data_IF_325061217406
#
_entry.id   IF_325061217406
#
_cell.length_a   1.000
_cell.length_b   1.000
_cell.length_c   1.000
_cell.angle_alpha   90.00
_cell.angle_beta   90.00
_cell.angle_gamma   90.00
#
_symmetry.space_group_name_H-M   'P 1'
#
loop_
_entity.id
_entity.type
_entity.pdbx_description
1 polymer ?
#
# COMPACT_ATOMS: atom_id res chain seq x y z
N UNK A 1 -43.41 19.35 -5.51
CA UNK A 1 -42.41 18.61 -5.06
C UNK A 1 -41.59 18.24 -6.38
N UNK A 2 -39.68 18.75 -6.09
CA UNK A 2 -39.16 18.30 -6.92
C UNK A 2 -37.84 19.28 -6.92
N UNK A 3 -37.11 19.20 -5.56
CA UNK A 3 -36.06 19.39 -5.36
C UNK A 3 -35.40 18.61 -4.51
N UNK A 4 -33.98 17.43 -5.39
CA UNK A 4 -33.14 16.99 -4.85
C UNK A 4 -32.27 16.20 -5.26
N UNK A 5 -32.64 15.82 -6.44
CA UNK A 5 -31.11 15.82 -7.86
C UNK A 5 -30.28 16.79 -8.33
N UNK A 6 -30.31 18.06 -7.97
CA UNK A 6 -29.33 18.71 -8.32
C UNK A 6 -28.43 19.39 -7.54
N UNK A 7 -28.42 18.95 -6.61
CA UNK A 7 -27.39 19.28 -5.09
C UNK A 7 -26.17 18.78 -5.18
N UNK A 8 -26.48 17.31 -5.21
CA UNK A 8 -25.45 16.41 -5.31
C UNK A 8 -23.97 16.04 -5.96
N UNK A 9 -24.51 16.82 -7.03
CA UNK A 9 -23.12 17.25 -8.58
C UNK A 9 -22.61 18.00 -8.13
N UNK A 10 -22.90 19.00 -7.63
CA UNK A 10 -22.36 20.51 -6.94
C UNK A 10 -21.28 20.46 -6.32
N UNK A 11 -21.46 19.27 -5.00
CA UNK A 11 -20.63 19.05 -3.43
C UNK A 11 -19.24 18.55 -4.67
N UNK A 12 -19.54 17.17 -5.11
CA UNK A 12 -18.21 16.19 -5.64
C UNK A 12 -17.34 17.23 -6.39
N UNK A 13 -18.03 17.97 -7.24
CA UNK A 13 -17.22 19.07 -8.44
C UNK A 13 -16.41 20.47 -7.64
N UNK A 14 -17.12 20.48 -6.30
CA UNK A 14 -16.39 21.37 -5.03
C UNK A 14 -15.01 21.01 -4.35
N UNK A 15 -15.16 19.88 -4.41
CA UNK A 15 -14.39 18.50 -3.76
C UNK A 15 -13.32 17.87 -4.78
N UNK A 16 -13.19 17.63 -5.61
CA UNK A 16 -11.84 17.50 -6.79
C UNK A 16 -11.42 18.89 -7.32
N UNK A 17 -12.31 20.16 -6.85
CA UNK A 17 -11.41 21.66 -7.71
C UNK A 17 -10.11 22.00 -6.48
N UNK A 18 -10.17 20.89 -5.00
CA UNK A 18 -9.24 21.36 -3.94
C UNK A 18 -8.01 20.01 -3.91
N UNK A 19 -7.70 19.41 -4.44
CA UNK A 19 -6.72 18.27 -4.80
C UNK A 19 -6.22 19.04 -6.03
N UNK A 20 -5.12 19.42 -5.11
CA UNK A 20 -3.64 19.68 -5.93
C UNK A 20 -2.76 18.23 -7.01
N UNK A 21 -3.62 17.69 -7.48
CA UNK A 21 -2.80 16.54 -8.20
C UNK A 21 -1.55 16.78 -8.70
N UNK A 22 -0.07 16.84 -7.95
CA UNK A 22 1.06 17.27 -8.50
C UNK A 22 1.32 15.99 -9.95
N UNK A 23 0.82 16.42 -11.14
CA UNK A 23 1.06 15.85 -12.15
C UNK A 23 2.42 15.59 -12.91
N UNK A 24 3.51 16.24 -12.11
CA UNK A 24 5.14 15.81 -12.26
C UNK A 24 6.04 14.63 -11.46
N UNK A 25 4.71 14.67 -10.25
CA UNK A 25 5.30 13.42 -9.86
C UNK A 25 4.47 11.94 -9.99
N UNK A 26 3.30 12.15 -10.82
CA UNK A 26 2.84 11.47 -11.60
C UNK A 26 3.38 10.68 -12.76
N UNK A 27 4.19 11.56 -13.46
CA UNK A 27 4.83 11.06 -14.73
C UNK A 27 6.45 11.13 -14.35
N UNK A 28 6.90 11.26 -12.93
CA UNK A 28 8.03 10.61 -12.29
C UNK A 28 7.61 8.70 -12.51
N UNK A 29 6.85 8.66 -12.28
CA UNK A 29 6.22 7.14 -12.22
C UNK A 29 6.12 6.39 -13.42
N UNK A 30 5.76 6.94 -14.47
CA UNK A 30 5.71 6.33 -15.96
C UNK A 30 6.81 6.23 -16.67
N UNK A 31 8.15 6.96 -16.39
CA UNK A 31 9.13 7.30 -17.06
C UNK A 31 10.28 6.14 -16.60
N UNK A 32 10.12 5.64 -15.74
CA UNK A 32 10.85 3.93 -15.17
C UNK A 32 10.27 3.11 -15.70
N UNK A 33 10.33 2.93 -17.38
CA UNK A 33 10.04 1.57 -18.35
C UNK A 33 9.73 0.46 -17.53
N UNK A 34 8.17 0.41 -17.63
CA UNK A 34 6.78 -0.39 -17.09
C UNK A 34 7.24 -1.78 -17.95
N UNK A 35 8.46 -2.39 -18.52
CA UNK A 35 8.51 -3.59 -19.16
C UNK A 35 8.55 -4.86 -18.25
N UNK A 36 9.20 -4.72 -17.01
CA UNK A 36 9.77 -5.69 -15.86
C UNK A 36 9.28 -5.96 -14.75
N UNK A 37 7.96 -5.66 -14.70
CA UNK A 37 6.87 -5.82 -13.34
C UNK A 37 7.76 -5.87 -12.04
N UNK A 38 8.92 -4.84 -12.30
CA UNK A 38 9.52 -3.98 -10.96
C UNK A 38 9.18 -3.18 -10.32
N UNK A 39 9.12 -2.79 -8.93
CA UNK A 39 8.77 -1.40 -8.37
C UNK A 39 10.01 -0.44 -8.87
N UNK A 40 9.88 0.64 -8.11
CA UNK A 40 11.54 1.21 -8.12
C UNK A 40 12.49 1.15 -7.71
N UNK A 41 13.31 0.89 -8.64
CA UNK A 41 14.62 -0.09 -8.14
C UNK A 41 15.95 1.07 -8.61
N UNK A 42 17.08 0.96 -7.82
CA UNK A 42 18.56 1.41 -8.44
C UNK A 42 19.20 0.36 -9.04
N UNK A 43 19.53 0.63 -9.80
CA UNK A 43 21.28 -0.59 -10.93
C UNK A 43 22.56 0.42 -9.97
N UNK A 44 22.35 1.52 -9.21
CA UNK A 44 23.70 1.87 -8.86
C UNK A 44 23.74 1.13 -7.46
N UNK A 45 22.70 1.05 -6.71
CA UNK A 45 22.72 0.65 -5.59
C UNK A 45 23.57 -0.69 -5.14
N UNK A 46 24.57 0.11 -4.18
CA UNK A 46 25.98 -0.90 -3.15
C UNK A 46 25.45 -1.80 -2.47
N UNK A 47 24.14 -1.39 -1.85
CA UNK A 47 23.75 -2.00 -0.61
C UNK A 47 21.68 -2.51 -0.96
N UNK A 48 21.79 -3.86 -0.15
CA UNK A 48 20.47 -3.96 -0.81
C UNK A 48 18.91 -3.54 -0.10
N UNK A 49 19.32 -2.63 1.06
CA UNK A 49 18.20 -1.58 1.01
C UNK A 49 17.76 -0.22 0.52
N UNK A 50 19.11 0.32 -0.32
CA UNK A 50 18.98 0.93 -1.89
C UNK A 50 18.32 0.46 -3.03
N UNK A 51 18.43 -1.20 -3.32
CA UNK A 51 18.17 -1.30 -4.52
C UNK A 51 16.41 -1.34 -4.65
N UNK A 52 16.12 -0.77 -4.15
CA UNK A 52 14.66 -0.30 -3.94
C UNK A 52 14.49 0.65 -3.26
N UNK A 53 14.61 2.30 -3.66
CA UNK A 53 13.70 3.29 -2.59
C UNK A 53 13.05 3.03 -2.15
N UNK A 54 13.18 2.98 -0.37
CA UNK A 54 11.43 3.17 -0.19
C UNK A 54 10.23 4.39 -0.05
N UNK A 55 11.47 5.33 -0.42
CA UNK A 55 10.65 6.92 -0.77
C UNK A 55 9.97 7.12 -2.10
N UNK A 56 10.41 5.76 -3.20
CA UNK A 56 9.64 5.55 -4.38
C UNK A 56 8.73 4.77 -4.08
N UNK A 57 8.75 3.71 -3.35
CA UNK A 57 7.78 2.66 -3.10
C UNK A 57 6.41 3.33 -2.06
N UNK A 58 6.74 3.95 -0.98
CA UNK A 58 5.68 4.78 -0.28
C UNK A 58 6.26 6.03 -0.21
N UNK A 59 5.79 7.01 -0.73
CA UNK A 59 5.70 8.18 -0.59
C UNK A 59 5.48 9.02 0.13
N UNK A 60 5.85 10.05 0.48
CA UNK A 60 6.23 11.09 1.94
C UNK A 60 4.92 11.32 2.53
N UNK A 61 3.84 11.39 1.83
CA UNK A 61 2.22 11.72 2.16
C UNK A 61 1.71 10.74 2.70
N UNK A 62 2.08 9.64 2.43
CA UNK A 62 1.47 8.20 2.08
C UNK A 62 1.59 7.67 3.77
N UNK A 63 2.62 7.96 4.37
CA UNK A 63 3.16 7.27 5.81
C UNK A 63 2.34 7.94 6.94
N UNK A 64 1.51 8.77 6.47
CA UNK A 64 0.60 9.42 7.65
C UNK A 64 -0.84 8.61 7.46
N UNK A 65 -1.12 7.81 6.69
CA UNK A 65 -2.39 6.79 6.55
C UNK A 65 -1.70 5.31 6.87
N UNK A 66 -0.63 5.23 7.17
CA UNK A 66 0.03 3.78 7.31
C UNK A 66 0.15 3.58 8.98
N UNK A 67 -0.68 3.82 10.16
CA UNK A 67 -0.54 4.02 11.30
C UNK A 67 -1.21 2.51 11.76
N UNK A 68 -2.18 2.50 11.40
CA UNK A 68 -3.37 1.51 11.76
C UNK A 68 -2.28 0.13 12.76
N UNK A 69 -1.55 -0.61 12.11
CA UNK A 69 -0.04 -1.11 12.77
C UNK A 69 0.71 -0.84 14.08
N UNK A 70 0.63 0.36 13.68
CA UNK A 70 1.18 0.94 14.54
C UNK A 70 0.51 1.26 16.17
N UNK A 71 -0.42 1.76 15.81
CA UNK A 71 -1.50 2.03 16.86
C UNK A 71 -2.01 0.99 17.67
N UNK A 72 -1.72 0.02 16.65
CA UNK A 72 -2.38 -1.74 17.68
C UNK A 72 -1.38 -2.24 18.01
N UNK A 73 0.07 -1.91 17.58
CA UNK A 73 1.02 -2.38 18.45
C UNK A 73 1.58 -1.67 19.88
N UNK A 74 1.46 -0.45 19.52
CA UNK A 74 1.22 0.68 20.96
C UNK A 74 0.32 0.68 21.85
N UNK A 75 -1.07 0.24 21.43
CA UNK A 75 -2.20 -0.37 21.98
C UNK A 75 -1.98 -2.02 22.97
N UNK A 76 -1.14 -2.49 22.59
CA UNK A 76 -0.97 -3.56 23.35
C UNK A 76 -1.73 -5.20 22.45
N UNK A 77 -2.24 -4.55 21.48
CA UNK A 77 -3.39 -5.37 20.91
C UNK A 77 -2.59 -6.34 20.23
N UNK A 78 -3.38 -7.72 19.88
CA UNK A 78 -2.87 -8.72 18.52
C UNK A 78 -3.84 -8.20 17.61
N UNK A 79 -3.05 -8.68 16.43
CA UNK A 79 -3.21 -8.26 15.29
C UNK A 79 -4.11 -9.66 14.63
N UNK A 80 -5.42 -9.08 14.71
CA UNK A 80 -6.81 -10.34 14.05
C UNK A 80 -6.65 -10.70 12.74
N UNK A 81 -6.34 -11.86 12.39
CA UNK A 81 -6.24 -12.82 10.84
C UNK A 81 -7.49 -12.49 10.08
N UNK A 82 -8.71 -11.83 10.43
CA UNK A 82 -9.87 -11.47 10.03
C UNK A 82 -9.81 -9.95 9.09
N UNK A 83 -8.47 -9.52 10.03
CA UNK A 83 -8.11 -7.75 9.83
C UNK A 83 -7.20 -7.62 8.38
N UNK A 84 -5.95 -8.83 9.21
CA UNK A 84 -4.96 -8.36 8.64
C UNK A 84 -4.33 -9.71 8.13
N UNK A 85 -3.14 -9.76 6.90
CA UNK A 85 -2.68 -11.23 6.31
C UNK A 85 -1.75 -11.86 7.25
N UNK A 86 -2.08 -13.00 7.10
CA UNK A 86 -0.98 -14.07 8.14
C UNK A 86 -0.03 -13.67 7.86
N UNK A 87 0.62 -13.09 7.03
CA UNK A 87 2.12 -12.73 7.29
C UNK A 87 2.52 -11.48 7.86
N UNK A 88 1.67 -10.39 7.79
CA UNK A 88 1.50 -9.27 8.61
C UNK A 88 1.05 -9.49 10.32
N UNK A 89 0.46 -10.74 10.39
CA UNK A 89 -0.20 -11.17 12.20
C UNK A 89 1.17 -11.64 12.53
N UNK A 90 1.98 -12.64 12.00
CA UNK A 90 2.88 -13.20 12.50
C UNK A 90 4.48 -12.67 12.98
N UNK A 91 4.22 -10.63 12.21
CA UNK A 91 5.48 -10.08 11.99
C UNK A 91 5.08 -8.68 13.11
N UNK A 92 3.89 -8.45 13.71
CA UNK A 92 3.51 -7.95 14.04
C UNK A 92 4.16 -7.62 16.24
N UNK A 93 4.52 -8.88 16.41
CA UNK A 93 5.23 -8.98 17.80
C UNK A 93 6.61 -8.65 17.73
N UNK A 94 7.40 -8.75 16.30
CA UNK A 94 8.67 -7.80 15.95
C UNK A 94 9.11 -6.77 16.64
N UNK A 95 7.40 -5.61 16.34
CA UNK A 95 7.44 -4.61 17.45
C UNK A 95 8.01 -4.26 18.08
N UNK A 96 7.73 -4.94 19.13
CA UNK A 96 7.86 -5.19 21.01
C UNK A 96 9.44 -5.26 21.08
N UNK A 97 10.15 -5.41 20.05
CA UNK A 97 11.88 -5.60 20.22
C UNK A 97 12.61 -4.49 19.51
N UNK A 98 12.08 -3.87 19.24
CA UNK A 98 12.34 -2.25 18.35
C UNK A 98 12.42 -1.22 19.15
N UNK A 99 13.31 -0.50 19.89
CA UNK A 99 13.38 0.16 20.72
C UNK A 99 13.51 1.50 20.10
N UNK A 100 14.06 1.81 18.93
CA UNK A 100 14.31 2.85 18.36
C UNK A 100 12.49 3.39 17.26
N UNK A 101 11.96 4.41 18.42
CA UNK A 101 10.41 5.00 17.39
C UNK A 101 10.09 5.33 16.10
N UNK A 102 11.07 5.51 15.31
CA UNK A 102 11.45 5.70 14.29
C UNK A 102 11.50 4.84 13.16
N UNK A 103 12.25 3.87 13.61
CA UNK A 103 12.35 2.36 13.59
C UNK A 103 11.13 1.33 13.18
N UNK A 104 10.49 1.38 14.55
CA UNK A 104 9.30 0.83 14.73
C UNK A 104 7.92 1.57 13.83
N UNK A 105 7.93 2.97 13.67
CA UNK A 105 7.14 3.52 12.69
C UNK A 105 6.95 3.23 11.50
N UNK A 106 8.38 3.04 11.32
CA UNK A 106 8.60 2.63 9.81
C UNK A 106 8.29 1.33 9.32
N UNK A 107 8.82 0.14 10.10
CA UNK A 107 8.82 -1.02 10.08
C UNK A 107 6.94 -1.13 9.58
N UNK A 108 6.28 -0.53 11.15
CA UNK A 108 4.79 -0.97 11.25
C UNK A 108 4.30 -0.08 10.15
N UNK A 109 4.90 0.88 9.40
CA UNK A 109 4.17 1.58 8.16
C UNK A 109 3.93 0.53 7.26
N UNK A 110 5.39 -0.18 6.87
CA UNK A 110 5.32 -1.30 5.73
C UNK A 110 4.52 -2.32 6.02
N UNK A 111 4.30 -2.93 7.03
CA UNK A 111 3.56 -4.43 7.22
C UNK A 111 2.11 -3.47 7.24
N UNK A 112 1.52 -2.15 7.01
CA UNK A 112 0.07 -1.78 7.10
C UNK A 112 0.25 -1.51 5.38
N UNK A 113 0.96 -1.01 4.97
CA UNK A 113 0.69 -1.05 3.40
C UNK A 113 0.85 -2.34 2.58
N UNK A 114 1.50 -3.34 3.13
CA UNK A 114 1.28 -4.73 2.51
C UNK A 114 0.06 -5.32 2.59
N UNK A 115 -0.47 -4.71 3.69
CA UNK A 115 -1.94 -5.08 4.27
C UNK A 115 -2.84 -4.52 3.15
N UNK A 116 -2.48 -2.90 2.68
CA UNK A 116 -3.19 -2.61 1.94
C UNK A 116 -3.08 -3.06 0.37
N UNK A 117 -2.07 -3.46 0.00
CA UNK A 117 -1.86 -4.05 -1.34
C UNK A 117 -2.62 -5.16 -1.57
N UNK A 118 -2.48 -6.23 -0.08
CA UNK A 118 -3.31 -7.40 -0.04
C UNK A 118 -5.19 -7.37 -0.40
N UNK A 119 -5.22 -6.73 0.65
CA UNK A 119 -6.57 -6.06 0.31
C UNK A 119 -6.77 -5.70 -0.88
N UNK A 120 -6.50 -4.98 -1.68
CA UNK A 120 -6.66 -4.52 -2.88
C UNK A 120 -6.24 -5.62 -4.24
N UNK A 121 -5.64 -6.39 -3.98
CA UNK A 121 -5.59 -7.22 -4.24
C UNK A 121 -6.71 -8.41 -4.75
N UNK A 122 -7.16 -8.80 -2.86
CA UNK A 122 -8.46 -9.40 -3.27
C UNK A 122 -9.64 -8.89 -3.27
N UNK A 123 -9.50 -7.99 -3.09
CA UNK A 123 -10.94 -6.91 -3.60
C UNK A 123 -11.32 -7.36 -5.32
N UNK A 124 -9.93 -7.34 -5.99
CA UNK A 124 -10.23 -7.69 -7.48
C UNK A 124 -10.13 -9.15 -8.23
N UNK A 125 -10.24 -9.86 -7.34
CA UNK A 125 -9.49 -11.19 -6.90
C UNK A 125 -11.50 -11.95 -7.03
N UNK A 126 -11.78 -13.09 -7.67
CA UNK A 126 -13.10 -13.56 -7.89
C UNK A 126 -13.47 -14.18 -7.03
N UNK A 127 -11.99 -14.65 -5.68
CA UNK A 127 -12.82 -15.73 -4.48
C UNK A 127 -12.38 -14.78 -3.04
N UNK A 128 -11.41 -13.46 -3.43
CA UNK A 128 -10.94 -12.66 -2.31
C UNK A 128 -11.98 -11.52 -1.53
N UNK A 129 -13.21 -11.68 -2.23
CA UNK A 129 -14.21 -10.29 -2.16
C UNK A 129 -14.55 -10.43 -0.33
N UNK A 130 -14.46 -11.39 0.41
CA UNK A 130 -15.29 -11.35 1.79
C UNK A 130 -13.72 -11.04 2.70
N UNK A 131 -12.62 -11.36 2.02
CA UNK A 131 -11.51 -10.92 2.72
C UNK A 131 -11.07 -9.33 2.77
N UNK A 132 -11.74 -8.56 1.84
CA UNK A 132 -11.61 -7.01 1.44
C UNK A 132 -12.57 -6.19 1.72
N UNK A 133 -13.73 -6.64 2.18
CA UNK A 133 -14.97 -6.73 2.07
C UNK A 133 -15.04 -5.24 2.95
N UNK A 134 -14.29 -5.57 4.43
CA UNK A 134 -14.62 -4.28 5.55
C UNK A 134 -13.14 -3.84 5.46
N UNK A 135 -12.23 -4.16 4.70
CA UNK A 135 -11.12 -3.11 4.75
C UNK A 135 -11.04 -1.98 4.38
N UNK A 136 -10.62 -0.56 4.65
CA UNK A 136 -10.51 0.71 4.76
C UNK A 136 -9.81 0.82 3.79
N UNK A 137 -9.51 1.22 2.34
CA UNK A 137 -8.34 1.64 1.78
C UNK A 137 -7.93 2.79 2.27
N UNK A 138 -6.93 3.64 2.98
CA UNK A 138 -7.06 4.96 2.49
C UNK A 138 -7.08 5.27 1.11
N UNK A 139 -8.34 6.23 0.81
CA UNK A 139 -7.92 7.15 -0.54
C UNK A 139 -6.89 7.49 -1.28
N UNK A 140 -5.80 7.78 -1.26
CA UNK A 140 -4.84 8.35 -1.61
C UNK A 140 -4.26 7.21 -2.29
N UNK A 141 -4.06 5.71 -1.49
CA UNK A 141 -3.31 4.33 -1.56
C UNK A 141 -4.56 3.63 -2.60
N UNK A 142 -5.68 3.79 -2.84
CA UNK A 142 -6.27 3.10 -3.67
C UNK A 142 -6.40 3.97 -4.57
N UNK A 143 -6.61 5.49 -5.15
CA UNK A 143 -5.80 6.05 -6.83
C UNK A 143 -4.49 5.72 -6.91
N UNK A 144 -3.58 5.76 -5.95
CA UNK A 144 -2.61 4.72 -6.31
C UNK A 144 -2.46 3.41 -7.05
N UNK A 145 -3.30 2.95 -6.04
CA UNK A 145 -3.27 1.08 -6.76
C UNK A 145 -3.55 0.82 -7.96
N UNK A 146 -4.90 1.68 -7.77
CA UNK A 146 -5.81 1.82 -8.99
C UNK A 146 -4.84 2.42 -10.76
N UNK A 147 -4.04 3.54 -10.42
CA UNK A 147 -3.11 3.92 -11.12
C UNK A 147 -1.90 3.01 -11.77
N UNK A 148 -1.42 1.92 -10.95
CA UNK A 148 -0.19 1.29 -10.93
C UNK A 148 -0.70 0.29 -11.43
N UNK A 149 -1.86 -0.65 -11.03
CA UNK A 149 -2.23 -2.29 -11.21
C UNK A 149 -3.69 -2.02 -11.86
N UNK A 150 -4.11 -1.22 -12.69
CA UNK A 150 -5.19 -0.75 -13.80
C UNK A 150 -6.08 -1.52 -13.68
N UNK A 151 -6.64 -1.18 -11.88
CA UNK A 151 -8.21 -1.87 -11.75
C UNK A 151 -8.77 -0.53 -11.57
N UNK A 152 -9.54 0.08 -12.53
CA UNK A 152 -10.56 1.70 -12.10
C UNK A 152 -11.16 1.15 -12.02
N UNK A 153 -12.17 0.21 -12.04
CA UNK A 153 -13.94 -0.34 -12.07
C UNK A 153 -13.99 -1.70 -11.86
N UNK A 154 -13.51 -1.72 -10.35
CA UNK A 154 -13.22 -3.24 -9.70
C UNK A 154 -13.63 -4.76 -10.43
N UNK A 155 -12.96 -4.51 -11.90
CA UNK A 155 -12.13 -5.43 -12.74
C UNK A 155 -11.21 -6.26 -12.35
N UNK A 156 -11.29 -7.59 -12.62
CA UNK A 156 -9.41 -7.97 -12.34
C UNK A 156 -8.62 -7.53 -12.74
N UNK A 157 -7.77 -7.43 -11.71
CA UNK A 157 -6.29 -7.20 -12.42
C UNK A 157 -5.72 -7.21 -13.35
N UNK A 158 -4.92 -7.46 -14.58
CA UNK A 158 -4.17 -7.67 -15.56
C UNK A 158 -3.01 -8.39 -15.74
N UNK A 159 -3.07 -9.81 -16.00
CA UNK A 159 -1.49 -10.72 -15.29
C UNK A 159 -0.19 -10.09 -15.42
N UNK A 160 -0.05 -8.75 -15.88
CA UNK A 160 1.18 -8.19 -15.66
C UNK A 160 1.19 -7.43 -14.86
N UNK A 161 -0.16 -6.71 -14.64
CA UNK A 161 -0.39 -6.09 -13.24
C UNK A 161 -0.07 -6.42 -12.05
N UNK A 162 -0.65 -7.97 -12.00
CA UNK A 162 -0.22 -8.73 -10.72
C UNK A 162 0.51 -8.79 -10.51
N UNK A 163 1.49 -9.86 -10.95
CA UNK A 163 2.84 -9.76 -11.15
C UNK A 163 3.55 -8.40 -10.76
N UNK A 164 3.48 -7.38 -11.43
CA UNK A 164 3.67 -6.23 -10.59
C UNK A 164 3.62 -6.07 -8.92
N UNK A 165 2.08 -6.21 -9.19
CA UNK A 165 1.43 -5.81 -7.49
C UNK A 165 2.34 -6.74 -6.62
N UNK A 166 2.62 -8.22 -6.63
CA UNK A 166 3.12 -8.96 -6.26
C UNK A 166 4.59 -8.83 -6.28
N UNK A 167 5.11 -8.38 -7.00
CA UNK A 167 6.61 -7.82 -6.59
C UNK A 167 6.71 -7.17 -5.65
N UNK A 168 5.81 -6.14 -5.40
CA UNK A 168 5.60 -4.50 -4.62
C UNK A 168 5.79 -5.61 -3.29
N UNK A 169 4.96 -6.60 -3.01
CA UNK A 169 4.49 -7.15 -1.75
C UNK A 169 6.12 -7.62 -1.34
N UNK A 170 6.51 -8.25 -2.41
CA UNK A 170 7.79 -9.31 -2.03
C UNK A 170 8.82 -8.48 -1.49
N UNK A 171 9.12 -7.60 -2.45
CA UNK A 171 10.29 -6.27 -1.88
C UNK A 171 10.16 -6.05 -0.27
N UNK A 172 8.52 -5.83 -0.28
CA UNK A 172 7.88 -4.75 1.06
C UNK A 172 8.32 -5.73 2.08
N UNK A 173 7.83 -6.85 1.58
CA UNK A 173 8.74 -8.48 2.74
C UNK A 173 10.08 -8.39 3.21
N UNK A 174 11.01 -8.05 1.89
CA UNK A 174 12.39 -7.81 2.84
C UNK A 174 12.75 -6.86 3.41
N UNK A 175 12.15 -5.59 3.29
CA UNK A 175 12.31 -4.62 4.33
C UNK A 175 11.37 -4.98 5.83
N UNK A 176 10.31 -5.80 5.13
CA UNK A 176 10.12 -6.38 6.65
C UNK A 176 10.79 -7.18 7.50
N UNK A 177 11.27 -8.24 7.04
CA UNK A 177 12.37 -9.50 7.17
C UNK A 177 14.19 -8.51 7.55
N UNK A 178 14.55 -6.93 7.27
CA UNK A 178 15.52 -6.53 7.42
C UNK A 178 16.25 -7.23 6.22
N UNK A 179 15.88 -7.59 5.28
CA UNK A 179 17.18 -8.59 3.86
C UNK A 179 17.83 -9.40 4.60
N UNK A 180 17.02 -10.55 5.86
CA UNK A 180 17.48 -11.10 6.44
C UNK A 180 16.86 -12.87 6.04
N UNK A 181 17.47 -13.47 5.57
CA UNK A 181 16.63 -15.00 5.45
C UNK A 181 16.83 -16.46 6.71
N UNK A 182 16.25 -15.29 7.53
CA UNK A 182 15.92 -16.10 8.81
C UNK A 182 14.23 -16.66 9.19
N UNK A 183 14.12 -18.02 8.82
CA UNK A 183 12.81 -18.89 9.04
C UNK A 183 12.28 -19.62 7.24
N UNK A 184 12.06 -19.60 6.51
CA UNK A 184 11.82 -20.85 6.33
C UNK A 184 11.46 -21.97 6.52
#
# INVERSE_FOLDING_TARGET
MGSSHSFCATVLDKKLKGIEINTEALEAITSTTNSRNVPPYDLDATSPDKAYPLDKIILKGEWDYLLDVFELAEAGLVASPDVYPSFVCNRVDKLEDVKDESKKRRFAGILSYITHLIKFKDRHSMDGVTSAKRHKLPSILSQKFSSLFGAINDTRIPDDKLKLLISYILVLSLFADDFSEENF
#
